data_IF_129901558276
#
_entry.id   IF_129901558276
#
_cell.length_a   1.000
_cell.length_b   1.000
_cell.length_c   1.000
_cell.angle_alpha   90.00
_cell.angle_beta   90.00
_cell.angle_gamma   90.00
#
_symmetry.space_group_name_H-M   'P 1'
#
loop_
_entity.id
_entity.type
_entity.pdbx_description
1 polymer ?
#
# COMPACT_ATOMS: atom_id res chain seq x y z
N UNK A 1 -39.16 -13.57 18.18
CA UNK A 1 -37.30 -13.66 18.68
C UNK A 1 -37.00 -14.08 17.98
N UNK A 2 -35.60 -12.88 17.13
CA UNK A 2 -34.50 -14.56 16.65
C UNK A 2 -33.62 -14.55 17.45
N UNK A 3 -32.68 -15.67 17.59
CA UNK A 3 -31.96 -16.17 18.16
C UNK A 3 -30.59 -15.15 18.60
N UNK A 4 -30.58 -14.77 19.52
CA UNK A 4 -29.23 -13.73 20.25
C UNK A 4 -28.00 -13.94 19.01
N UNK A 5 -27.52 -15.18 18.90
CA UNK A 5 -26.53 -15.70 18.29
C UNK A 5 -26.20 -15.01 16.77
N UNK A 6 -27.98 -15.28 15.96
CA UNK A 6 -28.15 -14.57 14.52
C UNK A 6 -27.84 -13.17 14.25
N UNK A 7 -28.57 -12.58 15.37
CA UNK A 7 -28.77 -10.85 15.45
C UNK A 7 -27.52 -10.44 15.99
N UNK A 8 -26.48 -11.21 16.62
CA UNK A 8 -24.88 -11.06 16.81
C UNK A 8 -24.40 -11.12 15.44
N UNK A 9 -24.53 -12.35 14.66
CA UNK A 9 -23.79 -12.84 13.29
C UNK A 9 -24.18 -11.58 12.57
N UNK A 10 -24.95 -11.00 12.32
CA UNK A 10 -26.45 -10.75 11.42
C UNK A 10 -25.68 -8.95 11.72
N UNK A 11 -25.56 -7.88 12.95
CA UNK A 11 -24.68 -6.91 13.24
C UNK A 11 -23.64 -7.10 12.95
N UNK A 12 -22.42 -7.90 13.19
CA UNK A 12 -20.98 -8.23 12.76
C UNK A 12 -21.35 -8.31 10.92
N UNK A 13 -22.14 -8.21 10.19
CA UNK A 13 -22.03 -8.66 8.77
C UNK A 13 -21.43 -9.56 8.39
N UNK A 14 -21.31 -10.97 9.47
CA UNK A 14 -21.12 -12.44 9.60
C UNK A 14 -21.98 -13.06 8.62
N UNK A 15 -20.58 -14.18 8.07
CA UNK A 15 -22.04 -15.30 7.41
C UNK A 15 -22.93 -16.12 8.67
N UNK A 16 -24.47 -16.24 7.96
CA UNK A 16 -24.61 -17.05 8.69
C UNK A 16 -23.95 -18.30 9.47
N UNK A 17 -23.32 -18.82 7.99
CA UNK A 17 -22.45 -20.24 8.49
C UNK A 17 -21.24 -20.17 9.39
N UNK A 18 -21.17 -19.42 9.82
CA UNK A 18 -20.05 -18.97 10.88
C UNK A 18 -20.03 -20.03 12.06
N UNK A 19 -18.96 -20.65 12.39
CA UNK A 19 -19.40 -21.70 13.66
C UNK A 19 -19.90 -20.93 14.88
N UNK A 20 -20.79 -21.33 15.57
CA UNK A 20 -20.65 -20.79 17.11
C UNK A 20 -19.85 -20.63 17.61
N UNK A 21 -18.58 -21.79 17.69
CA UNK A 21 -17.74 -21.99 18.75
C UNK A 21 -17.10 -20.71 18.95
N UNK A 22 -17.07 -19.42 17.64
CA UNK A 22 -16.16 -18.34 17.37
C UNK A 22 -16.72 -17.39 19.18
N UNK A 23 -17.87 -17.76 19.19
CA UNK A 23 -18.41 -16.76 19.66
C UNK A 23 -17.94 -17.20 21.68
N UNK A 24 -17.66 -18.68 21.51
CA UNK A 24 -16.99 -19.12 22.87
C UNK A 24 -15.82 -19.48 23.43
N UNK A 25 -14.37 -17.73 22.90
CA UNK A 25 -13.12 -18.32 22.86
C UNK A 25 -12.95 -18.50 23.93
N UNK A 26 -13.24 -19.22 25.32
CA UNK A 26 -12.54 -19.21 26.42
C UNK A 26 -12.56 -20.74 26.45
N UNK A 27 -13.70 -21.26 25.89
CA UNK A 27 -14.03 -22.66 26.14
C UNK A 27 -13.47 -23.68 25.35
N UNK A 28 -13.23 -23.49 23.84
CA UNK A 28 -13.03 -23.82 22.64
C UNK A 28 -11.26 -23.51 22.20
N UNK A 29 -10.49 -22.45 23.23
CA UNK A 29 -9.02 -22.68 22.72
C UNK A 29 -9.13 -21.54 20.95
N UNK A 30 -10.11 -21.58 20.63
CA UNK A 30 -9.94 -20.96 19.23
C UNK A 30 -9.34 -19.71 19.28
N UNK A 31 -8.52 -19.41 18.40
CA UNK A 31 -7.79 -18.12 17.93
C UNK A 31 -8.92 -17.24 17.74
N UNK A 32 -8.47 -15.66 18.54
CA UNK A 32 -9.19 -14.43 18.22
C UNK A 32 -9.86 -14.56 16.71
N UNK A 33 -11.07 -14.20 16.37
CA UNK A 33 -11.61 -13.55 15.45
C UNK A 33 -11.06 -12.65 14.30
N UNK A 34 -10.58 -11.89 14.86
CA UNK A 34 -9.96 -10.54 14.95
C UNK A 34 -8.28 -10.81 14.17
N UNK A 35 -7.43 -11.93 15.39
CA UNK A 35 -6.04 -12.19 14.59
C UNK A 35 -6.26 -13.07 13.49
N UNK A 36 -7.63 -14.36 13.28
CA UNK A 36 -7.93 -15.24 12.23
C UNK A 36 -7.74 -14.58 10.90
N UNK A 37 -8.88 -12.78 11.20
CA UNK A 37 -9.39 -12.58 10.21
C UNK A 37 -8.04 -11.56 9.45
N UNK A 38 -6.58 -11.19 10.19
CA UNK A 38 -6.32 -10.49 9.83
C UNK A 38 -4.73 -11.43 9.31
N UNK A 39 -4.58 -12.83 10.04
CA UNK A 39 -4.14 -14.03 8.93
C UNK A 39 -4.29 -14.39 7.43
N UNK A 40 -5.92 -14.68 7.36
CA UNK A 40 -6.45 -14.64 6.70
C UNK A 40 -5.96 -13.77 5.30
N UNK A 41 -6.21 -12.70 5.70
CA UNK A 41 -6.11 -11.44 4.47
C UNK A 41 -4.67 -11.28 4.03
N UNK A 42 -3.76 -11.74 5.15
CA UNK A 42 -1.85 -11.79 5.35
C UNK A 42 -1.80 -12.47 4.20
N UNK A 43 -2.25 -13.64 4.37
CA UNK A 43 -2.10 -15.10 3.41
C UNK A 43 -2.55 -14.48 1.99
N UNK A 44 -3.63 -14.01 1.62
CA UNK A 44 -4.18 -13.78 0.82
C UNK A 44 -3.27 -12.38 -0.43
N UNK A 45 -2.72 -11.64 0.88
CA UNK A 45 -2.36 -10.88 0.04
C UNK A 45 -0.64 -11.38 -0.52
N UNK A 46 0.15 -12.10 0.37
CA UNK A 46 0.94 -12.86 0.09
C UNK A 46 1.03 -13.83 -1.09
N UNK A 47 -0.33 -14.61 -1.06
CA UNK A 47 -0.62 -15.38 -2.15
C UNK A 47 -0.83 -14.48 -3.91
N UNK A 48 -1.06 -13.40 -3.66
CA UNK A 48 -1.68 -12.17 -4.94
C UNK A 48 -0.32 -11.81 -5.29
N UNK A 49 1.16 -11.50 -4.32
CA UNK A 49 1.70 -11.23 -4.60
C UNK A 49 2.54 -12.20 -5.56
N UNK A 50 3.15 -13.35 -5.36
CA UNK A 50 3.48 -14.63 -5.21
C UNK A 50 2.90 -15.10 -6.92
N UNK A 51 1.88 -14.81 -7.13
CA UNK A 51 0.92 -15.81 -8.47
C UNK A 51 2.04 -15.03 -9.39
N UNK A 52 2.10 -16.29 -10.39
CA UNK A 52 2.45 -16.14 -11.72
C UNK A 52 1.64 -15.42 -12.93
N UNK A 53 -0.05 -15.46 -12.79
CA UNK A 53 -0.87 -15.11 -13.41
C UNK A 53 -1.10 -13.64 -13.74
N UNK A 54 -2.40 -14.26 -14.22
CA UNK A 54 -2.91 -12.54 -14.50
C UNK A 54 -3.03 -11.56 -13.32
N UNK A 55 -3.76 -12.21 -12.15
CA UNK A 55 -4.11 -11.55 -10.70
C UNK A 55 -2.14 -10.89 -11.02
N UNK A 56 -1.17 -11.42 -10.30
CA UNK A 56 0.19 -10.68 -10.76
C UNK A 56 0.02 -9.34 -11.31
N UNK A 57 -0.09 -9.44 -12.51
CA UNK A 57 0.04 -8.70 -13.64
C UNK A 57 -1.04 -7.30 -13.55
N UNK A 58 -1.96 -7.43 -12.63
CA UNK A 58 -3.52 -6.23 -12.42
C UNK A 58 -2.87 -5.89 -11.11
N UNK A 59 -2.06 -6.83 -9.80
CA UNK A 59 -1.77 -6.70 -8.73
C UNK A 59 -0.53 -5.07 -8.96
N UNK A 60 0.13 -5.40 -9.78
CA UNK A 60 1.57 -5.07 -10.22
C UNK A 60 1.08 -3.52 -10.63
N UNK A 61 0.09 -3.22 -11.54
CA UNK A 61 -0.16 -1.99 -12.46
C UNK A 61 -1.01 -1.17 -11.19
N UNK A 62 -1.56 -1.86 -9.99
CA UNK A 62 -2.53 -1.48 -8.99
C UNK A 62 -1.14 -0.45 -8.17
N UNK A 63 -0.07 -1.39 -7.80
CA UNK A 63 0.77 -0.76 -7.07
C UNK A 63 1.34 0.56 -7.80
N UNK A 64 1.82 0.33 -9.15
CA UNK A 64 2.57 1.49 -10.63
C UNK A 64 1.49 2.62 -9.79
N UNK A 65 0.22 2.46 -9.96
CA UNK A 65 -1.04 3.45 -10.01
C UNK A 65 -0.50 4.66 -8.26
N UNK A 66 -0.40 3.13 -7.49
CA UNK A 66 -0.32 4.11 -6.46
C UNK A 66 0.52 4.63 -5.72
N UNK A 67 2.12 3.86 -6.28
CA UNK A 67 3.35 4.69 -6.10
C UNK A 67 3.44 6.32 -7.30
N UNK A 68 2.54 6.42 -8.08
CA UNK A 68 2.23 7.60 -9.09
C UNK A 68 1.19 8.43 -8.33
N UNK A 69 0.37 7.81 -7.70
CA UNK A 69 -1.05 8.89 -6.82
C UNK A 69 -0.43 8.99 -5.39
N UNK A 70 0.97 8.89 -4.88
CA UNK A 70 1.99 9.07 -4.14
C UNK A 70 3.18 9.70 -4.04
N UNK A 71 3.54 9.75 -5.21
CA UNK A 71 4.46 10.16 -6.22
C UNK A 71 5.76 9.78 -5.12
N UNK A 72 5.77 8.68 -6.04
CA UNK A 72 7.11 7.82 -4.95
C UNK A 72 7.99 7.26 -6.08
N UNK A 73 9.64 7.40 -5.31
CA UNK A 73 10.60 7.23 -6.31
C UNK A 73 10.29 5.72 -6.36
N UNK A 74 10.73 4.53 -5.34
CA UNK A 74 10.53 3.47 -5.46
C UNK A 74 8.49 2.82 -5.04
N UNK A 75 8.60 1.14 -5.54
CA UNK A 75 7.26 0.75 -4.76
C UNK A 75 7.18 0.92 -3.78
N UNK A 76 5.96 1.09 -2.95
CA UNK A 76 5.54 0.85 -1.78
C UNK A 76 5.99 0.02 -0.73
N UNK A 77 6.10 -1.48 -1.50
CA UNK A 77 6.81 -2.65 -0.78
C UNK A 77 8.38 -2.14 -0.23
N UNK A 78 8.70 -1.94 -1.03
CA UNK A 78 10.33 -1.43 -0.81
C UNK A 78 10.31 -0.48 0.47
N UNK A 79 9.71 0.94 -0.05
CA UNK A 79 10.36 2.02 0.96
C UNK A 79 9.01 2.66 1.84
N UNK A 80 8.64 1.88 2.33
CA UNK A 80 7.24 2.37 3.25
C UNK A 80 7.79 2.81 4.86
N UNK A 81 7.59 4.18 4.58
CA UNK A 81 8.22 4.63 6.35
C UNK A 81 6.88 5.03 7.12
N UNK A 82 7.02 4.82 7.96
CA UNK A 82 5.61 5.09 9.38
C UNK A 82 5.57 7.03 9.19
N UNK A 83 6.33 7.61 8.66
CA UNK A 83 6.49 9.30 8.41
C UNK A 83 5.33 9.21 7.28
N UNK A 84 4.88 8.07 6.41
CA UNK A 84 3.96 8.47 5.43
C UNK A 84 2.77 8.66 5.73
N UNK A 85 2.32 10.38 6.18
CA UNK A 85 0.72 11.00 6.37
C UNK A 85 0.07 10.17 5.02
N UNK A 86 -0.56 8.92 5.01
CA UNK A 86 -1.37 9.02 3.58
C UNK A 86 -2.33 10.04 3.35
N UNK A 87 -2.34 10.54 2.12
CA UNK A 87 -3.88 11.07 1.91
C UNK A 87 -5.50 10.58 1.85
N UNK A 88 -6.11 11.37 2.85
CA UNK A 88 -7.55 10.93 2.97
C UNK A 88 -8.02 10.33 1.88
N UNK A 89 -7.79 10.29 0.34
CA UNK A 89 -8.55 10.16 -0.84
C UNK A 89 -8.01 8.53 -0.59
N UNK A 90 -6.93 8.06 -0.18
CA UNK A 90 -6.16 6.50 -0.62
C UNK A 90 -6.38 6.42 0.84
N UNK A 91 -7.23 6.70 2.03
CA UNK A 91 -7.10 6.08 3.02
C UNK A 91 -7.96 4.51 3.02
N UNK A 92 -9.27 4.47 2.42
CA UNK A 92 -9.62 3.30 1.89
C UNK A 92 -9.14 2.50 0.94
N UNK A 93 -7.64 2.30 0.54
CA UNK A 93 -6.99 1.52 -0.53
C UNK A 93 -6.74 0.26 0.45
N UNK A 94 -7.02 -0.72 -0.44
CA UNK A 94 -6.85 -1.80 0.12
C UNK A 94 -5.29 -2.24 0.30
N UNK A 95 -4.98 -2.54 -0.46
CA UNK A 95 -3.16 -2.65 -0.98
C UNK A 95 -2.49 -1.67 0.28
N UNK A 96 -2.65 -0.28 0.04
CA UNK A 96 -1.59 0.24 1.04
C UNK A 96 -2.17 -0.18 2.67
N UNK A 97 -3.88 -0.79 3.34
CA UNK A 97 -3.86 -0.69 3.82
C UNK A 97 -3.28 -2.58 4.74
N UNK A 98 -2.82 -3.09 4.00
CA UNK A 98 -2.27 -4.24 3.62
C UNK A 98 -0.76 -4.14 4.35
N UNK A 99 -0.25 -2.92 3.51
CA UNK A 99 1.02 -2.54 3.82
C UNK A 99 1.10 -2.41 4.97
N UNK A 100 0.58 -0.96 5.44
CA UNK A 100 0.29 -0.62 6.32
C UNK A 100 0.33 -2.50 7.73
N UNK A 101 -0.87 -2.84 7.99
CA UNK A 101 -1.36 -3.79 8.69
C UNK A 101 0.37 -5.16 8.56
N UNK A 102 0.93 -5.29 7.63
CA UNK A 102 1.99 -5.90 7.64
C UNK A 102 3.30 -5.31 8.57
N UNK A 103 3.56 -4.10 8.07
CA UNK A 103 4.49 -3.09 9.13
C UNK A 103 4.01 -3.30 10.89
N UNK A 104 2.83 -3.09 11.09
CA UNK A 104 2.59 -3.47 12.36
C UNK A 104 2.44 -4.82 12.92
N UNK A 105 2.53 -5.68 11.84
CA UNK A 105 2.80 -7.12 12.48
C UNK A 105 4.70 -7.90 12.58
N UNK A 106 5.29 -6.56 11.70
CA UNK A 106 6.46 -6.77 11.52
C UNK A 106 7.02 -8.00 10.68
N UNK A 107 5.82 -7.71 9.70
CA UNK A 107 5.87 -8.64 8.12
C UNK A 107 6.99 -8.50 7.36
N UNK A 108 8.29 -8.84 6.93
CA UNK A 108 9.31 -8.43 5.70
C UNK A 108 8.50 -8.99 4.60
N UNK A 109 8.78 -9.13 3.47
CA UNK A 109 8.99 -9.38 2.01
C UNK A 109 9.79 -9.57 1.10
N UNK A 110 10.58 -10.38 0.88
CA UNK A 110 11.42 -10.81 0.06
C UNK A 110 10.52 -10.78 -1.66
N UNK A 111 10.34 -9.08 -1.95
CA UNK A 111 10.17 -8.73 -3.23
C UNK A 111 11.39 -9.03 -4.50
N UNK A 112 10.50 -9.97 -5.01
CA UNK A 112 10.82 -9.97 -6.84
C UNK A 112 10.85 -9.16 -7.35
N UNK A 113 12.19 -9.05 -8.40
CA UNK A 113 12.75 -7.48 -9.23
C UNK A 113 11.81 -6.74 -9.66
N UNK A 114 10.97 -7.91 -10.39
CA UNK A 114 9.51 -7.76 -11.70
C UNK A 114 8.42 -6.54 -10.86
N UNK A 115 8.36 -6.30 -9.07
CA UNK A 115 7.88 -6.01 -8.35
C UNK A 115 8.17 -4.68 -7.42
N UNK A 116 9.68 -4.11 -7.68
CA UNK A 116 10.34 -3.62 -7.53
C UNK A 116 10.38 -2.41 -8.94
N UNK A 117 9.09 -1.61 -8.70
CA UNK A 117 9.61 -0.56 -9.49
C UNK A 117 10.21 0.76 -8.78
N UNK A 118 11.62 1.19 -9.72
CA UNK A 118 11.97 2.32 -9.25
C UNK A 118 12.04 3.15 -10.42
N UNK A 119 12.15 4.54 -9.91
CA UNK A 119 12.22 5.70 -10.99
C UNK A 119 13.62 6.13 -10.58
N UNK A 120 14.23 5.68 -11.87
CA UNK A 120 15.42 7.01 -12.27
C UNK A 120 15.69 8.01 -11.59
N UNK A 121 16.38 8.56 -11.15
CA UNK A 121 17.09 9.77 -11.53
C UNK A 121 18.06 10.45 -10.64
N UNK A 122 17.86 11.49 -9.64
CA UNK A 122 19.15 11.85 -9.08
C UNK A 122 19.34 11.67 -7.42
N UNK A 123 19.98 12.15 -6.80
CA UNK A 123 20.62 11.45 -5.43
C UNK A 123 19.30 11.95 -4.29
N UNK A 124 18.54 13.08 -4.47
CA UNK A 124 18.23 14.06 -3.75
C UNK A 124 16.45 13.82 -3.93
N UNK A 125 15.96 13.61 -2.98
CA UNK A 125 14.42 13.74 -3.26
C UNK A 125 13.72 14.83 -3.15
N UNK A 126 12.70 15.54 -2.96
CA UNK A 126 12.44 16.76 -2.53
C UNK A 126 11.47 16.57 -1.16
N UNK A 127 11.12 15.28 -1.37
CA UNK A 127 10.19 14.58 -0.34
C UNK A 127 11.08 14.40 1.16
N UNK A 128 12.30 13.95 0.79
CA UNK A 128 13.24 13.64 2.11
C UNK A 128 14.05 14.94 2.15
N UNK A 129 14.37 15.84 1.74
CA UNK A 129 15.32 16.63 1.90
C UNK A 129 14.59 17.96 2.07
N UNK A 130 13.37 18.64 1.53
CA UNK A 130 12.63 19.83 1.43
C UNK A 130 11.35 20.21 2.45
N UNK A 131 10.72 19.37 2.17
CA UNK A 131 9.04 19.40 2.64
C UNK A 131 8.87 18.35 3.72
N UNK A 132 7.95 19.33 4.76
CA UNK A 132 7.55 18.46 5.67
C UNK A 132 6.37 17.65 4.78
N UNK A 133 6.28 16.34 5.46
CA UNK A 133 4.84 15.58 5.07
C UNK A 133 3.72 16.17 5.24
N UNK A 134 3.42 17.15 5.19
CA UNK A 134 2.58 18.12 5.19
C UNK A 134 2.03 18.98 4.08
N UNK A 135 3.41 19.39 4.05
CA UNK A 135 3.59 20.80 2.80
C UNK A 135 3.69 20.06 1.58
N UNK A 136 4.66 18.78 1.51
CA UNK A 136 4.77 17.72 0.68
C UNK A 136 3.09 17.70 0.18
N UNK A 137 2.05 16.95 0.68
CA UNK A 137 1.09 16.66 0.33
C UNK A 137 0.34 17.82 -0.17
N UNK A 138 0.23 18.98 0.19
CA UNK A 138 0.00 19.77 -0.41
C UNK A 138 0.20 20.37 -1.91
N UNK A 139 1.95 20.95 -1.93
CA UNK A 139 2.36 20.75 -3.33
C UNK A 139 2.22 19.72 -4.34
N UNK A 140 1.60 18.40 -3.61
CA UNK A 140 1.74 16.81 -4.22
C UNK A 140 1.42 17.43 -6.54
N UNK A 141 0.23 17.47 -5.79
CA UNK A 141 -0.69 17.85 -7.53
C UNK A 141 0.19 18.88 -8.65
N UNK A 142 1.19 19.90 -7.92
CA UNK A 142 1.81 20.54 -8.83
C UNK A 142 2.81 20.00 -9.26
N UNK A 143 3.81 19.71 -8.21
CA UNK A 143 4.69 19.20 -7.98
C UNK A 143 4.94 17.34 -9.68
N UNK A 144 3.58 16.78 -9.18
CA UNK A 144 3.02 16.06 -10.40
C UNK A 144 3.20 16.46 -11.41
N UNK A 145 2.19 17.93 -11.92
CA UNK A 145 1.90 17.90 -13.25
C UNK A 145 3.46 18.68 -13.97
N UNK A 146 4.02 19.27 -12.52
CA UNK A 146 5.54 19.65 -13.72
C UNK A 146 6.26 18.36 -13.49
N UNK A 147 6.19 17.14 -13.43
CA UNK A 147 7.14 15.70 -13.41
C UNK A 147 8.22 16.13 -12.34
N UNK A 148 8.02 16.53 -11.62
CA UNK A 148 9.32 16.84 -10.44
C UNK A 148 9.14 16.38 -9.13
N UNK A 149 10.47 15.13 -8.90
CA UNK A 149 10.46 14.26 -7.76
C UNK A 149 11.81 14.50 -7.70
N UNK A 150 12.64 15.29 -8.00
CA UNK A 150 14.09 15.02 -7.80
C UNK A 150 14.74 16.62 -8.07
N UNK A 151 15.32 16.62 -6.59
CA UNK A 151 16.01 18.42 -6.60
C UNK A 151 16.74 18.99 -7.62
N UNK A 152 17.41 18.13 -8.00
CA UNK A 152 18.18 18.22 -9.48
C UNK A 152 16.89 18.76 -10.54
N UNK A 153 16.45 18.73 -10.46
CA UNK A 153 15.68 18.68 -11.79
C UNK A 153 14.67 20.63 -11.62
N UNK A 154 14.89 21.07 -10.53
CA UNK A 154 14.98 22.50 -9.84
C UNK A 154 16.08 23.05 -10.07
N UNK A 155 17.25 22.63 -10.02
CA UNK A 155 18.23 23.30 -10.69
C UNK A 155 19.32 22.97 -11.72
N UNK A 156 18.60 22.41 -12.54
CA UNK A 156 18.84 22.38 -14.27
C UNK A 156 18.32 23.09 -14.89
N UNK A 157 17.41 24.34 -14.34
CA UNK A 157 17.12 25.39 -14.95
C UNK A 157 18.13 26.54 -15.85
N UNK A 158 19.40 25.91 -15.73
CA UNK A 158 20.60 26.66 -16.81
C UNK A 158 20.65 25.97 -17.90
N UNK A 159 20.36 24.88 -18.36
CA UNK A 159 20.13 23.74 -19.55
C UNK A 159 19.68 22.24 -19.06
N UNK A 160 17.92 22.18 -19.60
CA UNK A 160 17.49 21.26 -20.71
C UNK A 160 16.57 20.88 -20.78
N UNK A 161 16.37 21.27 -21.97
CA UNK A 161 14.90 20.21 -22.94
C UNK A 161 14.88 19.38 -22.09
N UNK A 162 13.30 18.72 -21.46
CA UNK A 162 12.74 17.17 -21.93
C UNK A 162 13.31 16.46 -23.44
N UNK A 163 14.19 15.79 -22.89
CA UNK A 163 14.38 14.72 -23.85
C UNK A 163 13.56 13.61 -23.56
N UNK A 164 12.23 13.61 -24.06
CA UNK A 164 11.12 12.55 -24.54
C UNK A 164 12.26 11.54 -25.49
N UNK A 165 12.97 10.31 -25.11
CA UNK A 165 12.93 9.89 -26.21
C UNK A 165 14.24 9.55 -26.79
N UNK A 166 15.17 8.52 -26.89
CA UNK A 166 15.59 7.56 -28.20
C UNK A 166 16.89 6.53 -27.57
N UNK A 167 16.03 4.66 -27.97
CA UNK A 167 16.93 4.18 -27.98
C UNK A 167 18.28 4.22 -27.60
N UNK A 168 19.10 2.76 -26.80
CA UNK A 168 18.88 1.41 -27.55
C UNK A 168 18.96 1.03 -26.15
#
# INVERSE_FOLDING_TARGET
>A
MAPFKKVFKHGLKMASTISDSILHKNIYNINNIYNNQNEAKILNFIVQLNDSGILRKITRLRLISLQDKLWLEQSLLTKYNESFKIPFKLKNNFILKMIVLNKKLEIEFDIKDDLKNIIRGSKHLIREKLLSTTEFNQSMDTLRDFNIMFLDQLTILSRMHLYLGDQF
#
